data_IF_770233094583
#
_entry.id   IF_770233094583
#
_cell.length_a   1.000
_cell.length_b   1.000
_cell.length_c   1.000
_cell.angle_alpha   90.00
_cell.angle_beta   90.00
_cell.angle_gamma   90.00
#
_symmetry.space_group_name_H-M   'P 1'
#
loop_
_entity.id
_entity.type
_entity.pdbx_description
1 polymer ?
#
# COMPACT_ATOMS: atom_id res chain seq x y z
N UNK A 1 -56.82 -17.15 40.44
CA UNK A 1 -57.16 -15.53 40.07
C UNK A 1 -55.71 -14.84 40.88
N UNK A 2 -55.76 -15.30 42.20
CA UNK A 2 -54.29 -14.23 42.37
C UNK A 2 -53.16 -14.71 42.05
N UNK A 3 -53.21 -16.01 41.47
CA UNK A 3 -51.52 -16.59 41.31
C UNK A 3 -51.41 -15.92 39.88
N UNK A 4 -52.64 -16.19 38.55
CA UNK A 4 -52.09 -15.75 37.00
C UNK A 4 -52.06 -13.88 37.06
N UNK A 5 -52.80 -13.04 38.07
CA UNK A 5 -52.43 -11.97 38.10
C UNK A 5 -50.90 -11.71 38.55
N UNK A 6 -50.32 -12.16 39.75
CA UNK A 6 -48.46 -12.17 39.68
C UNK A 6 -47.83 -12.98 38.58
N UNK A 7 -48.24 -13.20 38.03
CA UNK A 7 -47.54 -13.86 36.57
C UNK A 7 -47.72 -12.90 35.69
N UNK A 8 -48.98 -12.29 35.47
CA UNK A 8 -48.76 -11.29 34.44
C UNK A 8 -48.22 -9.88 35.06
N UNK A 9 -48.06 -9.56 35.94
CA UNK A 9 -47.20 -8.58 36.49
C UNK A 9 -45.52 -8.50 36.61
N UNK A 10 -45.62 -10.06 37.06
CA UNK A 10 -44.28 -10.48 36.33
C UNK A 10 -43.40 -10.30 35.10
N UNK A 11 -44.68 -10.52 34.19
CA UNK A 11 -44.25 -10.91 32.41
C UNK A 11 -44.32 -9.01 32.11
N UNK A 12 -45.35 -8.19 32.79
CA UNK A 12 -45.13 -6.97 32.30
C UNK A 12 -43.73 -6.52 33.21
N UNK A 13 -43.46 -6.39 34.15
CA UNK A 13 -42.52 -5.78 34.64
C UNK A 13 -40.84 -6.58 33.53
N UNK A 14 -40.98 -7.78 33.06
CA UNK A 14 -39.76 -8.20 32.92
C UNK A 14 -40.05 -7.67 31.29
N UNK A 15 -40.63 -7.27 30.26
CA UNK A 15 -41.25 -6.78 29.29
C UNK A 15 -40.98 -5.05 29.80
N UNK A 16 -41.58 -4.52 30.36
CA UNK A 16 -40.73 -2.87 30.66
C UNK A 16 -39.06 -2.75 31.43
N UNK A 17 -39.03 -3.83 31.48
CA UNK A 17 -37.41 -3.73 32.24
C UNK A 17 -36.67 -3.97 30.82
N UNK A 18 -36.59 -4.92 30.66
CA UNK A 18 -35.83 -5.38 28.61
C UNK A 18 -36.22 -4.19 27.68
N UNK A 19 -37.50 -3.78 27.83
CA UNK A 19 -37.59 -2.44 26.79
C UNK A 19 -36.38 -1.13 27.41
N UNK A 20 -36.68 -1.11 28.65
CA UNK A 20 -35.14 0.01 29.23
C UNK A 20 -34.79 -0.27 29.36
N UNK A 21 -33.91 -1.10 29.13
CA UNK A 21 -32.81 -1.86 29.04
C UNK A 21 -31.88 -2.29 27.62
N UNK A 22 -32.99 -2.75 26.89
CA UNK A 22 -32.50 -2.41 25.11
C UNK A 22 -32.49 -0.60 24.90
N UNK A 23 -33.26 0.61 24.97
CA UNK A 23 -32.70 1.76 25.11
C UNK A 23 -31.58 1.71 25.41
N UNK A 24 -31.29 1.47 26.66
CA UNK A 24 -30.09 2.23 26.73
C UNK A 24 -28.78 1.59 26.28
N UNK A 25 -28.69 -0.14 26.61
CA UNK A 25 -28.13 -0.54 25.69
C UNK A 25 -27.86 -0.22 24.30
N UNK A 26 -28.77 0.42 23.79
CA UNK A 26 -28.22 0.87 22.39
C UNK A 26 -28.27 1.87 22.42
N UNK A 27 -28.36 2.77 23.08
CA UNK A 27 -27.80 4.22 23.36
C UNK A 27 -26.20 4.34 23.50
N UNK A 28 -25.97 3.47 24.39
CA UNK A 28 -24.10 3.22 25.03
C UNK A 28 -23.50 2.40 24.11
N UNK A 29 -24.13 1.45 23.31
CA UNK A 29 -23.91 0.88 22.20
C UNK A 29 -23.33 1.58 21.18
N UNK A 30 -24.38 3.11 20.63
CA UNK A 30 -24.01 3.83 19.91
C UNK A 30 -22.61 5.18 20.25
N UNK A 31 -22.91 5.53 21.46
CA UNK A 31 -22.15 6.14 22.15
C UNK A 31 -20.86 5.52 21.90
N UNK A 32 -20.38 4.38 22.10
CA UNK A 32 -18.95 3.17 22.05
C UNK A 32 -19.04 3.28 20.69
N UNK A 33 -19.42 3.54 19.58
CA UNK A 33 -19.62 3.25 18.27
C UNK A 33 -18.80 4.18 18.29
N UNK A 34 -19.46 5.53 18.24
CA UNK A 34 -19.09 6.93 18.13
C UNK A 34 -17.48 7.26 18.55
N UNK A 35 -17.53 6.51 19.89
CA UNK A 35 -16.56 6.48 20.45
C UNK A 35 -14.91 5.61 19.95
N UNK A 36 -15.52 5.02 18.45
CA UNK A 36 -14.61 3.88 18.20
C UNK A 36 -14.28 2.47 19.26
N UNK A 37 -14.89 2.32 20.44
CA UNK A 37 -14.54 1.47 21.46
C UNK A 37 -15.33 0.41 20.62
N UNK A 38 -16.61 0.00 20.01
CA UNK A 38 -17.16 -0.52 19.28
C UNK A 38 -17.30 -0.84 17.92
N UNK A 39 -17.10 -2.21 17.43
CA UNK A 39 -16.74 -2.05 15.55
C UNK A 39 -18.34 -2.31 15.76
N UNK A 40 -18.88 -1.99 14.26
CA UNK A 40 -19.91 -1.02 12.89
C UNK A 40 -20.74 -2.55 13.32
N UNK A 41 -22.28 -2.36 13.35
CA UNK A 41 -22.97 -3.35 13.10
C UNK A 41 -22.61 -4.39 11.98
N UNK A 42 -22.69 -5.56 12.15
CA UNK A 42 -22.41 -6.67 11.57
C UNK A 42 -23.40 -7.12 9.96
N UNK A 43 -22.79 -6.91 9.19
CA UNK A 43 -24.13 -6.63 7.56
C UNK A 43 -24.32 -8.32 7.33
N UNK A 44 -25.43 -8.22 6.93
CA UNK A 44 -26.43 -9.65 6.88
C UNK A 44 -25.58 -10.27 6.04
N UNK A 45 -24.45 -10.42 5.07
CA UNK A 45 -23.95 -11.09 4.73
C UNK A 45 -23.01 -11.65 5.42
N UNK A 46 -22.41 -10.55 6.16
CA UNK A 46 -21.29 -11.48 7.17
C UNK A 46 -21.71 -13.01 7.76
N UNK A 47 -23.03 -12.61 8.15
CA UNK A 47 -24.20 -13.80 8.92
C UNK A 47 -23.71 -14.78 8.38
N UNK A 48 -25.02 -14.56 7.16
CA UNK A 48 -24.49 -16.30 5.99
C UNK A 48 -23.24 -17.04 5.96
N UNK A 49 -21.86 -15.96 5.61
CA UNK A 49 -20.88 -16.22 5.51
C UNK A 49 -19.96 -17.40 6.87
N UNK A 50 -20.15 -16.75 7.96
CA UNK A 50 -19.72 -17.68 9.12
C UNK A 50 -21.00 -18.79 10.04
N UNK A 51 -22.10 -18.99 9.54
CA UNK A 51 -22.50 -20.12 9.63
C UNK A 51 -23.37 -19.44 11.21
N UNK A 52 -24.26 -20.07 11.59
CA UNK A 52 -25.47 -20.12 12.43
C UNK A 52 -24.53 -19.79 14.00
N UNK A 53 -23.85 -20.43 14.41
CA UNK A 53 -23.20 -20.94 15.41
C UNK A 53 -21.89 -19.71 15.66
N UNK A 54 -21.67 -19.34 14.65
CA UNK A 54 -20.37 -18.02 14.84
C UNK A 54 -20.72 -17.15 14.88
N UNK A 55 -21.88 -17.00 14.64
CA UNK A 55 -22.91 -15.93 14.22
C UNK A 55 -23.72 -15.40 15.26
N UNK A 56 -23.91 -16.45 16.66
CA UNK A 56 -24.54 -16.42 17.80
C UNK A 56 -23.13 -16.02 19.11
N UNK A 57 -21.72 -16.66 18.43
CA UNK A 57 -20.95 -16.81 19.32
C UNK A 57 -20.20 -15.14 18.96
N UNK A 58 -20.44 -14.54 17.57
CA UNK A 58 -19.82 -13.06 17.30
C UNK A 58 -20.90 -11.76 18.23
N UNK A 59 -22.27 -12.54 18.22
CA UNK A 59 -23.09 -11.35 18.82
C UNK A 59 -22.91 -11.24 20.33
N UNK A 60 -22.35 -12.47 21.36
CA UNK A 60 -21.79 -12.25 22.70
C UNK A 60 -20.22 -12.09 22.64
N UNK A 61 -20.04 -10.83 21.47
CA UNK A 61 -18.79 -10.25 22.06
C UNK A 61 -17.59 -10.46 21.72
N UNK A 62 -17.45 -12.36 21.42
CA UNK A 62 -16.37 -12.84 20.54
C UNK A 62 -15.87 -12.85 19.49
N UNK A 63 -16.55 -11.62 18.31
CA UNK A 63 -15.80 -10.95 16.97
C UNK A 63 -14.44 -11.36 16.76
N UNK A 64 -13.85 -10.70 17.65
CA UNK A 64 -12.05 -11.16 17.29
C UNK A 64 -11.64 -12.57 17.31
N UNK A 65 -12.18 -13.50 18.23
CA UNK A 65 -11.93 -14.61 18.77
C UNK A 65 -12.34 -15.51 17.15
N UNK A 66 -13.56 -15.43 16.79
CA UNK A 66 -14.33 -16.09 15.80
C UNK A 66 -13.19 -15.60 14.78
N UNK A 67 -12.52 -14.13 13.99
CA UNK A 67 -11.44 -13.42 13.32
C UNK A 67 -10.08 -14.57 13.69
N UNK A 68 -9.92 -14.52 14.47
CA UNK A 68 -8.70 -15.55 15.03
C UNK A 68 -8.73 -16.73 14.34
N UNK A 69 -10.00 -17.68 15.19
CA UNK A 69 -10.07 -18.88 14.11
C UNK A 69 -10.15 -18.59 12.38
N UNK A 70 -10.62 -18.06 11.77
CA UNK A 70 -11.10 -17.57 10.47
C UNK A 70 -9.52 -17.44 9.99
N UNK A 71 -8.89 -17.02 11.00
CA UNK A 71 -7.51 -16.40 10.19
C UNK A 71 -6.60 -18.14 10.07
N UNK A 72 -6.48 -18.56 11.07
CA UNK A 72 -6.46 -20.22 11.17
C UNK A 72 -6.26 -21.14 9.72
N UNK A 73 -7.81 -20.90 9.69
CA UNK A 73 -8.55 -21.27 8.62
C UNK A 73 -7.90 -20.46 7.47
N UNK A 74 -7.88 -19.42 6.87
CA UNK A 74 -7.36 -18.84 5.74
C UNK A 74 -5.70 -18.92 5.26
N UNK A 75 -5.23 -19.48 7.12
CA UNK A 75 -3.55 -20.32 6.38
C UNK A 75 -3.91 -21.46 5.58
N UNK A 76 -4.81 -22.48 6.00
CA UNK A 76 -4.79 -23.30 5.71
C UNK A 76 -5.28 -23.76 3.87
N UNK A 77 -6.02 -22.50 3.42
CA UNK A 77 -6.48 -22.42 2.43
C UNK A 77 -5.64 -21.76 1.73
N UNK A 78 -4.29 -20.54 2.01
CA UNK A 78 -3.38 -20.68 1.56
C UNK A 78 -2.21 -21.16 1.46
N UNK A 79 -1.92 -22.08 2.20
CA UNK A 79 -0.75 -23.71 2.06
C UNK A 79 -1.90 -24.31 0.74
N UNK A 80 -3.00 -24.42 0.52
CA UNK A 80 -3.69 -25.20 -0.62
C UNK A 80 -3.87 -24.10 -1.73
N UNK A 81 -3.34 -23.13 -1.98
CA UNK A 81 -3.42 -22.24 -3.27
C UNK A 81 -4.68 -21.87 -3.72
N UNK A 82 -5.56 -22.26 -2.74
CA UNK A 82 -7.36 -21.87 -2.56
C UNK A 82 -7.25 -20.04 -2.36
N UNK A 83 -6.64 -19.12 -3.50
CA UNK A 83 -6.97 -17.91 -3.64
C UNK A 83 -8.10 -17.37 -3.21
N UNK A 84 -8.98 -17.45 -4.10
CA UNK A 84 -10.98 -17.07 -3.83
C UNK A 84 -10.96 -17.39 -2.30
N UNK A 85 -10.84 -18.39 -1.84
CA UNK A 85 -10.79 -18.75 -0.37
C UNK A 85 -10.27 -17.98 0.61
N UNK A 86 -9.20 -18.00 -0.04
CA UNK A 86 -7.96 -16.49 1.32
C UNK A 86 -9.47 -15.71 0.78
N UNK A 87 -9.15 -15.24 -0.23
CA UNK A 87 -9.64 -13.84 -0.13
C UNK A 87 -10.80 -13.61 0.34
N UNK A 88 -12.07 -14.75 0.49
CA UNK A 88 -13.18 -14.07 0.82
C UNK A 88 -13.43 -14.56 2.45
N UNK A 89 -12.26 -15.36 2.59
CA UNK A 89 -11.81 -15.62 4.82
C UNK A 89 -11.73 -14.20 4.96
N UNK A 90 -10.57 -13.58 4.39
CA UNK A 90 -10.19 -12.09 4.95
C UNK A 90 -10.83 -10.94 4.81
N UNK A 91 -12.29 -11.03 4.03
CA UNK A 91 -13.33 -9.97 4.17
C UNK A 91 -13.80 -10.54 4.64
N UNK A 92 -14.24 -11.59 5.34
CA UNK A 92 -15.14 -11.78 6.66
C UNK A 92 -14.28 -11.67 7.70
N UNK A 93 -13.00 -11.83 8.11
CA UNK A 93 -12.34 -12.02 8.96
C UNK A 93 -12.33 -10.00 9.20
N UNK A 94 -12.53 -9.27 8.30
CA UNK A 94 -12.07 -7.58 8.63
C UNK A 94 -13.44 -7.13 8.68
N UNK A 95 -14.88 -7.85 8.49
CA UNK A 95 -15.63 -7.62 8.51
C UNK A 95 -16.22 -7.97 9.88
N UNK A 96 -15.49 -8.82 10.58
CA UNK A 96 -15.80 -9.18 12.50
C UNK A 96 -14.84 -8.54 13.50
N UNK A 97 -13.41 -8.05 12.50
CA UNK A 97 -12.45 -7.33 13.47
C UNK A 97 -11.89 -5.90 12.72
N UNK A 98 -12.89 -4.92 11.95
CA UNK A 98 -12.63 -4.37 11.26
C UNK A 98 -11.28 -2.96 11.48
N UNK A 99 -11.20 -3.17 12.86
CA UNK A 99 -9.73 -1.81 13.56
C UNK A 99 -8.76 -2.53 13.72
N UNK A 100 -8.82 -4.04 13.60
CA UNK A 100 -7.37 -4.49 13.38
C UNK A 100 -6.12 -4.56 12.78
N UNK A 101 -5.48 -3.61 12.60
CA UNK A 101 -4.36 -3.83 11.49
C UNK A 101 -3.55 -5.12 10.97
N UNK A 102 -3.62 -6.33 11.47
CA UNK A 102 -3.07 -7.11 11.08
C UNK A 102 -3.28 -8.10 9.94
N UNK A 103 -4.89 -8.01 9.93
CA UNK A 103 -6.15 -8.73 9.00
C UNK A 103 -5.94 -7.34 7.48
N UNK A 104 -5.53 -6.35 7.90
CA UNK A 104 -5.64 -5.67 6.73
C UNK A 104 -4.58 -5.77 5.49
N UNK A 105 -3.67 -5.67 6.56
CA UNK A 105 -2.27 -5.62 5.85
C UNK A 105 -1.76 -6.99 5.34
N UNK A 106 -2.54 -8.34 5.99
CA UNK A 106 -2.25 -9.35 5.93
C UNK A 106 -2.98 -10.09 4.59
N UNK A 107 -4.35 -9.62 4.94
CA UNK A 107 -5.45 -10.37 3.60
C UNK A 107 -4.34 -9.47 2.16
N UNK A 108 -4.05 -8.07 2.35
CA UNK A 108 -3.93 -7.50 0.83
C UNK A 108 -2.36 -7.98 0.60
N UNK A 109 -1.79 -8.35 1.71
CA UNK A 109 -0.79 -8.89 1.40
C UNK A 109 -0.98 -10.03 0.06
N UNK A 110 -1.36 -11.24 0.90
CA UNK A 110 -2.20 -12.14 0.43
C UNK A 110 -2.57 -12.20 -0.83
N UNK A 111 -3.70 -11.34 -1.13
CA UNK A 111 -4.08 -11.13 -2.62
C UNK A 111 -2.75 -10.11 -3.62
N UNK A 112 -2.80 -8.97 -3.01
CA UNK A 112 -1.30 -8.28 -4.17
C UNK A 112 -0.36 -9.10 -4.30
N UNK A 113 0.57 -9.78 -3.49
CA UNK A 113 1.62 -10.45 -3.96
C UNK A 113 1.30 -11.66 -3.69
N UNK A 114 1.46 -12.72 -3.30
CA UNK A 114 1.30 -14.29 -3.03
C UNK A 114 0.49 -14.64 -4.24
N UNK A 115 -1.22 -14.51 -4.31
CA UNK A 115 -1.75 -14.53 -5.45
C UNK A 115 -1.39 -14.15 -6.58
N UNK A 116 -1.16 -13.06 -6.55
CA UNK A 116 -0.22 -12.53 -8.06
C UNK A 116 0.73 -13.01 -8.23
N UNK A 117 1.72 -13.68 -7.51
CA UNK A 117 2.77 -14.51 -7.79
C UNK A 117 2.21 -15.66 -8.13
N UNK A 118 1.79 -16.51 -7.63
CA UNK A 118 1.09 -17.31 -7.85
C UNK A 118 0.23 -17.40 -9.34
N UNK A 119 -0.24 -16.32 -10.04
CA UNK A 119 -1.10 -16.46 -11.19
C UNK A 119 0.48 -16.02 -12.11
N UNK A 120 1.34 -14.97 -11.50
CA UNK A 120 2.64 -14.87 -12.44
C UNK A 120 3.55 -16.16 -12.53
N UNK A 121 3.62 -16.89 -11.95
CA UNK A 121 4.70 -17.93 -12.09
C UNK A 121 4.51 -19.69 -12.05
N UNK A 122 3.20 -19.97 -10.98
CA UNK A 122 3.05 -21.39 -11.22
C UNK A 122 1.55 -21.62 -11.29
N UNK A 123 0.75 -21.17 -11.71
CA UNK A 123 -0.89 -21.07 -12.62
C UNK A 123 -0.98 -22.11 -13.64
N UNK A 124 -1.30 -23.10 -13.68
CA UNK A 124 -2.00 -23.85 -14.56
C UNK A 124 -3.13 -23.27 -15.98
N UNK A 125 -3.22 -21.64 -15.56
CA UNK A 125 -4.01 -20.98 -16.39
C UNK A 125 -3.23 -21.03 -17.75
N UNK A 126 -4.12 -20.67 -18.87
CA UNK A 126 -3.80 -20.29 -20.20
C UNK A 126 -3.25 -18.68 -19.95
N UNK A 127 -2.56 -18.20 -20.51
CA UNK A 127 -1.36 -17.02 -20.41
C UNK A 127 -2.64 -15.74 -20.16
N UNK A 128 -3.35 -15.56 -21.22
CA UNK A 128 -4.22 -14.48 -20.90
C UNK A 128 -5.15 -15.01 -19.44
N UNK A 129 -5.22 -15.75 -19.10
CA UNK A 129 -6.16 -15.69 -17.90
C UNK A 129 -5.07 -15.64 -16.64
N UNK A 130 -4.06 -15.96 -16.73
CA UNK A 130 -2.94 -16.01 -15.81
C UNK A 130 -2.47 -14.35 -15.84
N UNK A 131 -2.66 -13.20 -16.89
CA UNK A 131 -2.50 -12.37 -16.80
C UNK A 131 -3.79 -11.36 -16.37
N UNK A 132 -5.32 -11.60 -16.30
CA UNK A 132 -6.43 -11.33 -16.11
C UNK A 132 -5.97 -11.53 -14.40
N UNK A 133 -6.00 -12.63 -13.83
CA UNK A 133 -5.81 -13.31 -12.25
C UNK A 133 -4.55 -12.42 -11.67
N UNK A 134 -3.89 -12.31 -12.22
CA UNK A 134 -2.45 -11.37 -11.97
C UNK A 134 -3.12 -10.01 -11.63
N UNK A 135 -3.47 -9.56 -12.64
CA UNK A 135 -3.93 -7.67 -12.37
C UNK A 135 -5.41 -7.56 -11.38
N UNK A 136 -6.22 -8.70 -11.47
CA UNK A 136 -7.42 -8.60 -10.57
C UNK A 136 -6.95 -8.32 -8.87
N UNK A 137 -6.00 -9.95 -8.78
CA UNK A 137 -5.52 -10.44 -7.16
C UNK A 137 -4.73 -8.85 -7.18
N UNK A 138 -3.75 -7.67 -7.16
CA UNK A 138 -3.51 -6.82 -7.14
C UNK A 138 -4.61 -5.61 -6.87
N UNK A 139 -5.31 -5.39 -7.71
CA UNK A 139 -6.61 -4.27 -7.19
C UNK A 139 -7.63 -4.73 -6.43
N UNK A 140 -7.49 -5.98 -6.17
CA UNK A 140 -8.51 -6.88 -5.01
C UNK A 140 -7.81 -6.23 -3.87
N UNK A 141 -6.27 -6.09 -3.63
CA UNK A 141 -5.41 -6.26 -2.95
C UNK A 141 -5.53 -4.68 -2.17
N UNK A 142 -5.32 -3.66 -3.29
CA UNK A 142 -5.92 -2.10 -3.66
C UNK A 142 -7.11 -2.20 -2.67
N UNK A 143 -8.36 -2.74 -3.34
CA UNK A 143 -9.40 -1.86 -2.76
C UNK A 143 -9.39 -2.24 -1.08
N UNK A 144 -8.63 -3.56 -1.16
CA UNK A 144 -8.93 -4.37 0.58
C UNK A 144 -8.41 -3.42 1.32
N UNK A 145 -7.18 -2.44 0.81
CA UNK A 145 -6.16 -1.42 1.97
C UNK A 145 -6.59 -0.24 1.87
N UNK A 146 -7.83 0.00 0.63
CA UNK A 146 -8.31 1.16 0.74
C UNK A 146 -9.05 1.30 1.82
N UNK A 147 -10.48 0.31 2.30
CA UNK A 147 -11.34 0.04 3.07
C UNK A 147 -10.76 -0.01 4.27
N UNK A 148 -9.18 -0.92 4.51
CA UNK A 148 -8.71 -0.75 5.63
C UNK A 148 -8.48 0.80 5.86
N UNK A 149 -7.84 1.04 5.40
CA UNK A 149 -7.61 2.88 5.38
C UNK A 149 -8.67 3.73 5.68
N UNK A 150 -9.76 3.71 5.22
CA UNK A 150 -11.16 3.84 5.73
C UNK A 150 -11.45 3.48 7.24
N UNK A 151 -11.67 2.26 7.49
CA UNK A 151 -11.69 1.94 8.75
C UNK A 151 -10.92 2.46 9.73
N UNK A 152 -9.57 2.61 9.69
CA UNK A 152 -8.65 2.41 10.29
C UNK A 152 -7.76 4.19 10.06
N UNK A 153 -8.23 5.18 9.94
CA UNK A 153 -7.75 6.65 9.41
C UNK A 153 -6.83 6.83 9.71
N UNK A 154 -6.19 6.69 11.18
CA UNK A 154 -5.34 7.24 11.92
C UNK A 154 -4.18 5.77 12.29
N UNK A 155 -4.35 5.31 11.55
CA UNK A 155 -3.51 4.19 11.75
C UNK A 155 -2.15 4.14 9.88
N UNK A 156 -0.84 4.76 10.57
CA UNK A 156 0.01 5.23 9.45
C UNK A 156 0.15 3.76 8.88
N UNK A 157 0.63 2.68 9.28
CA UNK A 157 0.99 1.64 8.66
C UNK A 157 -0.15 0.80 7.45
N UNK A 158 -1.40 1.09 7.47
CA UNK A 158 -2.23 0.68 6.21
C UNK A 158 -2.19 1.83 5.50
N UNK A 159 -1.63 3.19 5.86
CA UNK A 159 -1.57 4.36 4.88
C UNK A 159 -0.54 3.71 3.93
N UNK A 160 0.62 3.42 4.83
CA UNK A 160 2.24 3.18 4.37
C UNK A 160 2.12 2.20 3.45
N UNK A 161 1.26 0.58 3.68
CA UNK A 161 1.20 -0.62 3.21
C UNK A 161 0.39 -0.19 1.62
N UNK A 162 -0.38 1.03 1.24
CA UNK A 162 -1.18 1.17 -0.07
C UNK A 162 -0.39 1.96 -0.53
N UNK A 163 0.41 2.62 -0.17
CA UNK A 163 1.87 3.50 -0.88
C UNK A 163 2.77 2.35 -1.45
N UNK A 164 2.96 1.76 -0.53
CA UNK A 164 4.29 0.40 -1.13
C UNK A 164 3.43 -0.08 -2.07
N UNK A 165 1.99 -0.56 -1.95
CA UNK A 165 1.67 -1.42 -3.35
C UNK A 165 1.63 -0.28 -4.23
N UNK A 166 1.19 1.02 -4.37
CA UNK A 166 1.13 1.23 -5.49
C UNK A 166 2.57 1.87 -6.19
N UNK A 167 3.36 2.29 -5.55
CA UNK A 167 4.81 2.51 -6.15
C UNK A 167 5.55 1.19 -6.30
N UNK A 168 5.30 0.12 -6.00
CA UNK A 168 5.65 -1.23 -6.46
C UNK A 168 6.10 -1.66 -7.82
N UNK A 169 7.21 -1.14 -8.15
CA UNK A 169 7.97 -1.28 -9.69
C UNK A 169 7.05 -2.33 -10.72
N UNK A 170 6.99 -3.88 -9.77
CA UNK A 170 6.41 -5.07 -10.12
C UNK A 170 5.10 -4.84 -10.60
N UNK A 171 4.21 -3.50 -10.24
CA UNK A 171 2.69 -4.30 -10.20
C UNK A 171 2.66 -2.83 -11.07
N UNK A 172 3.23 -2.10 -11.31
CA UNK A 172 2.52 -0.89 -12.74
C UNK A 172 1.90 -1.36 -13.66
N UNK A 173 2.28 -2.60 -14.10
CA UNK A 173 1.13 -3.08 -15.36
C UNK A 173 -0.06 -3.47 -14.77
N UNK A 174 -0.28 -3.74 -13.42
CA UNK A 174 -1.76 -3.88 -13.00
C UNK A 174 -2.83 -2.54 -13.07
N UNK A 175 -2.01 -1.23 -13.16
CA UNK A 175 -2.44 0.05 -12.74
C UNK A 175 -2.82 0.47 -14.41
N UNK A 176 -4.01 1.39 -14.37
CA UNK A 176 -4.22 1.68 -16.29
C UNK A 176 -3.33 3.38 -15.94
N UNK A 177 -3.50 4.04 -15.10
CA UNK A 177 -2.82 5.52 -14.98
C UNK A 177 -1.76 5.65 -14.48
N UNK A 178 -0.18 5.38 -14.73
CA UNK A 178 1.21 5.53 -13.83
C UNK A 178 0.73 6.77 -12.91
N UNK A 179 0.17 8.32 -13.54
CA UNK A 179 0.25 9.54 -13.05
C UNK A 179 -0.09 9.29 -11.75
N UNK A 180 -1.75 9.05 -11.85
CA UNK A 180 -2.33 8.74 -11.08
C UNK A 180 -2.67 7.98 -9.56
N UNK A 181 -1.39 6.51 -10.51
CA UNK A 181 -0.77 5.82 -9.56
C UNK A 181 0.01 5.86 -8.42
N UNK A 182 1.08 7.22 -8.79
CA UNK A 182 1.81 7.48 -8.23
C UNK A 182 0.97 9.07 -7.37
N UNK A 183 0.11 9.42 -7.69
CA UNK A 183 -0.78 10.58 -7.18
C UNK A 183 -0.98 9.81 -5.69
N UNK A 184 -1.67 8.70 -5.92
CA UNK A 184 -2.42 7.89 -4.77
C UNK A 184 -1.63 7.80 -3.71
N UNK A 185 -0.50 7.22 -4.55
CA UNK A 185 0.57 6.51 -3.86
C UNK A 185 1.10 7.59 -2.93
N UNK A 186 1.61 8.94 -3.40
CA UNK A 186 1.84 9.66 -2.61
C UNK A 186 0.74 10.42 -1.23
N UNK A 187 -0.31 10.43 -2.04
CA UNK A 187 -1.42 10.80 -0.62
C UNK A 187 -1.35 9.53 0.09
N UNK A 188 -1.37 8.27 -0.38
CA UNK A 188 -1.42 7.44 0.72
C UNK A 188 -0.30 7.31 1.85
N UNK A 189 1.21 7.81 1.35
CA UNK A 189 2.11 8.10 2.35
C UNK A 189 2.28 9.05 2.96
N UNK A 190 1.83 10.49 2.17
CA UNK A 190 1.28 11.54 2.83
C UNK A 190 0.31 11.45 4.06
N UNK A 191 -0.80 10.38 3.99
CA UNK A 191 -1.45 10.71 5.45
C UNK A 191 -0.58 9.69 6.40
N UNK A 192 -0.07 8.45 6.18
CA UNK A 192 1.30 7.84 7.22
C UNK A 192 1.58 8.80 7.93
N UNK A 193 2.27 9.97 7.27
CA UNK A 193 3.00 10.97 7.63
C UNK A 193 2.23 11.80 8.92
N UNK A 194 1.37 11.81 8.37
CA UNK A 194 0.38 13.46 9.12
C UNK A 194 -0.07 12.56 10.50
N UNK A 195 -0.05 11.12 10.42
CA UNK A 195 -0.42 10.59 11.75
C UNK A 195 0.36 11.08 12.82
N UNK A 196 1.47 11.23 12.73
CA UNK A 196 2.44 12.07 13.82
C UNK A 196 3.13 10.38 14.40
N UNK A 197 2.67 9.25 13.58
CA UNK A 197 3.50 7.64 14.14
C UNK A 197 4.06 7.01 13.06
N UNK A 198 4.61 7.75 11.95
CA UNK A 198 4.78 6.77 10.79
C UNK A 198 6.81 6.45 11.09
N UNK A 199 7.04 5.73 10.34
CA UNK A 199 8.76 5.55 10.45
C UNK A 199 9.38 6.40 9.77
N UNK A 200 10.55 6.64 10.26
CA UNK A 200 11.40 7.62 8.97
C UNK A 200 11.40 7.76 7.57
N UNK A 201 11.56 6.18 7.18
CA UNK A 201 11.07 6.01 5.74
C UNK A 201 10.42 6.35 5.15
N UNK A 202 9.12 6.61 5.60
CA UNK A 202 8.06 6.68 4.80
C UNK A 202 7.73 8.21 4.57
N UNK A 203 8.58 8.84 5.09
CA UNK A 203 8.73 10.45 4.07
C UNK A 203 9.67 10.54 3.17
N UNK A 204 10.17 9.87 3.25
CA UNK A 204 11.34 9.45 1.57
C UNK A 204 10.59 8.82 0.50
N UNK A 205 9.68 7.80 0.96
CA UNK A 205 8.71 6.94 0.35
C UNK A 205 7.61 7.91 0.08
N UNK A 206 7.34 8.87 0.98
CA UNK A 206 6.42 9.55 -0.13
C UNK A 206 6.52 10.92 -1.02
N UNK A 207 8.12 11.49 -0.86
CA UNK A 207 8.82 11.77 -1.30
C UNK A 207 9.31 11.23 -2.69
N UNK A 208 9.71 10.42 -2.62
CA UNK A 208 9.77 9.15 -3.87
C UNK A 208 8.88 8.96 -5.01
N UNK A 209 7.28 8.88 -4.18
CA UNK A 209 6.36 8.55 -5.36
C UNK A 209 5.97 9.65 -5.63
N UNK A 210 6.32 11.14 -4.88
CA UNK A 210 5.52 12.49 -5.50
C UNK A 210 6.68 12.63 -6.95
N UNK A 211 8.12 12.17 -6.56
CA UNK A 211 8.94 12.94 -7.86
C UNK A 211 8.62 12.24 -9.31
N UNK A 212 7.66 11.07 -9.17
CA UNK A 212 6.93 10.45 -10.01
C UNK A 212 6.20 10.62 -10.62
N UNK A 213 5.32 11.60 -10.53
CA UNK A 213 4.10 12.67 -10.46
C UNK A 213 4.48 14.06 -11.63
N UNK A 214 3.83 13.90 -12.74
CA UNK A 214 4.23 14.48 -13.73
C UNK A 214 2.98 15.87 -13.07
N UNK A 215 3.95 16.69 -13.42
CA UNK A 215 3.42 18.18 -12.72
C UNK A 215 3.30 18.74 -11.28
N UNK A 216 4.08 17.59 -10.52
CA UNK A 216 4.36 18.42 -9.32
C UNK A 216 5.72 18.04 -8.91
N UNK A 217 6.73 18.15 -9.60
CA UNK A 217 8.24 18.44 -9.52
C UNK A 217 8.39 19.44 -8.44
N UNK A 218 8.24 20.92 -8.61
CA UNK A 218 8.30 21.63 -7.59
C UNK A 218 8.07 21.27 -6.16
N UNK A 219 7.16 20.85 -5.66
CA UNK A 219 6.81 20.57 -4.57
C UNK A 219 7.50 19.04 -4.23
N UNK A 220 7.71 17.92 -5.04
CA UNK A 220 8.76 17.02 -5.25
C UNK A 220 10.11 17.34 -4.26
N UNK A 221 10.69 18.60 -5.01
CA UNK A 221 12.09 19.16 -5.09
C UNK A 221 11.90 19.92 -3.34
N UNK A 222 10.87 20.91 -2.84
CA UNK A 222 11.00 21.03 -1.21
C UNK A 222 10.77 20.21 -0.77
N UNK A 223 10.07 18.79 -0.62
CA UNK A 223 10.78 17.78 0.60
C UNK A 223 11.95 16.87 0.16
N UNK A 224 12.30 17.24 -1.25
CA UNK A 224 13.57 16.19 -1.08
C UNK A 224 14.72 17.38 -0.50
N UNK A 225 14.69 18.98 -0.51
CA UNK A 225 15.85 19.98 0.06
C UNK A 225 15.27 19.73 1.70
N UNK A 226 14.00 19.44 1.94
CA UNK A 226 13.64 19.34 3.12
C UNK A 226 14.24 18.12 4.13
N UNK A 227 14.10 17.05 3.44
CA UNK A 227 14.44 15.84 3.77
C UNK A 227 16.60 15.90 3.78
N UNK A 228 17.15 16.37 3.00
CA UNK A 228 18.40 16.94 2.63
C UNK A 228 18.99 17.39 3.84
N UNK A 229 18.07 18.66 4.12
CA UNK A 229 18.75 19.58 5.34
C UNK A 229 18.64 18.54 7.00
N UNK A 230 17.95 17.99 6.88
CA UNK A 230 17.44 17.34 8.03
C UNK A 230 18.35 16.51 8.47
N UNK A 231 19.45 15.52 7.55
CA UNK A 231 20.21 15.26 8.05
C UNK A 231 21.11 14.35 6.70
N UNK A 232 22.13 13.84 7.72
CA UNK A 232 22.49 12.63 6.53
C UNK A 232 21.89 11.00 6.23
N UNK A 233 21.58 10.74 7.34
CA UNK A 233 20.38 9.59 7.78
C UNK A 233 19.63 9.87 6.26
N UNK A 234 19.25 10.75 5.99
CA UNK A 234 18.54 10.93 4.29
C UNK A 234 18.94 10.36 2.93
N UNK A 235 20.34 10.82 3.16
CA UNK A 235 21.24 10.93 2.08
C UNK A 235 21.67 9.40 1.82
N UNK A 236 19.95 9.02 1.06
CA UNK A 236 20.43 7.69 0.34
C UNK A 236 20.88 7.97 -1.13
N UNK A 237 20.70 7.27 -1.91
CA UNK A 237 21.64 7.60 -3.73
C UNK A 237 19.94 7.64 -4.02
N UNK A 238 19.46 7.25 -3.67
CA UNK A 238 17.51 7.58 -4.70
C UNK A 238 17.35 8.95 -4.44
N UNK A 239 17.75 8.96 -2.93
CA UNK A 239 17.21 10.70 -2.75
C UNK A 239 17.99 11.45 -3.00
N UNK A 240 19.87 11.53 -3.51
CA UNK A 240 20.28 12.33 -3.88
C UNK A 240 20.26 12.44 -5.26
N UNK A 241 20.20 11.63 -5.55
CA UNK A 241 19.65 11.48 -7.55
C UNK A 241 18.36 12.08 -8.17
N UNK A 242 17.21 12.10 -6.90
CA UNK A 242 16.35 12.15 -7.33
C UNK A 242 16.03 14.22 -7.29
N UNK A 243 16.85 14.68 -5.89
CA UNK A 243 17.50 15.92 -5.48
C UNK A 243 17.93 16.86 -7.08
N UNK A 244 18.90 15.70 -7.21
CA UNK A 244 19.81 16.42 -8.76
C UNK A 244 18.42 16.85 -9.75
N UNK A 245 17.81 15.63 -10.20
CA UNK A 245 17.02 15.85 -11.40
C UNK A 245 15.93 17.33 -11.03
N UNK A 246 15.65 16.62 -9.56
CA UNK A 246 14.94 17.99 -9.47
C UNK A 246 15.75 19.39 -9.85
N UNK A 247 16.35 19.75 -8.97
CA UNK A 247 17.07 20.77 -9.20
C UNK A 247 17.31 21.41 -10.83
N UNK A 248 17.60 20.33 -11.37
CA UNK A 248 17.34 20.97 -12.96
C UNK A 248 16.80 20.87 -13.49
N UNK A 249 15.18 20.26 -13.42
CA UNK A 249 14.21 20.60 -13.77
C UNK A 249 13.95 21.84 -13.46
N UNK A 250 13.89 22.52 -12.27
CA UNK A 250 13.52 23.66 -11.64
C UNK A 250 14.77 24.96 -12.19
N UNK A 251 15.64 24.44 -12.05
CA UNK A 251 17.06 25.18 -13.35
C UNK A 251 17.61 24.69 -14.32
N UNK A 252 17.07 24.55 -15.72
CA UNK A 252 17.93 23.88 -17.23
C UNK A 252 18.95 23.93 -17.31
N UNK A 253 19.69 25.54 -16.56
CA UNK A 253 21.00 26.20 -16.74
C UNK A 253 21.75 25.56 -16.19
N UNK A 254 21.48 24.37 -14.80
CA UNK A 254 22.77 24.19 -14.10
C UNK A 254 23.57 22.98 -14.62
N UNK A 255 24.92 23.43 -14.15
CA UNK A 255 26.16 22.67 -14.35
C UNK A 255 25.49 20.81 -13.36
N UNK A 256 24.99 19.98 -14.43
CA UNK A 256 24.88 19.09 -13.67
C UNK A 256 25.75 18.30 -13.56
N UNK A 257 26.86 18.06 -14.09
CA UNK A 257 27.77 17.32 -13.77
C UNK A 257 28.90 17.81 -12.47
N UNK A 258 28.85 18.94 -12.33
CA UNK A 258 29.46 19.39 -11.27
C UNK A 258 28.58 19.54 -10.25
N UNK A 259 27.29 19.81 -9.78
CA UNK A 259 26.47 19.20 -9.25
C UNK A 259 26.69 17.99 -8.53
N UNK A 260 26.60 16.98 -9.49
CA UNK A 260 26.46 15.46 -8.81
C UNK A 260 27.83 15.53 -8.22
N UNK A 261 28.54 15.82 -8.66
CA UNK A 261 30.37 15.90 -8.06
C UNK A 261 30.38 16.14 -6.39
N UNK A 262 29.40 17.35 -6.43
CA UNK A 262 29.59 17.80 -4.97
C UNK A 262 28.19 16.80 -4.33
N UNK A 263 27.22 16.21 -4.74
CA UNK A 263 26.46 14.88 -4.08
C UNK A 263 27.19 13.69 -3.97
N UNK A 264 27.83 13.27 -4.84
CA UNK A 264 28.64 12.29 -4.75
C UNK A 264 30.26 11.83 -4.68
N UNK A 265 30.98 13.08 -4.46
CA UNK A 265 31.81 13.31 -3.94
C UNK A 265 33.05 13.29 -5.01
N UNK A 266 33.12 12.28 -5.67
CA UNK A 266 33.88 12.55 -6.89
C UNK A 266 33.16 12.02 -8.60
N UNK A 267 33.98 12.48 -9.70
CA UNK A 267 33.29 12.33 -10.92
C UNK A 267 32.81 11.11 -11.37
N UNK A 268 34.20 10.06 -11.33
CA UNK A 268 33.21 8.60 -11.05
C UNK A 268 31.94 8.19 -10.34
N UNK A 269 31.66 8.48 -9.17
CA UNK A 269 30.91 8.20 -8.23
C UNK A 269 29.87 9.16 -8.79
N UNK A 270 29.69 10.48 -9.37
CA UNK A 270 29.06 11.01 -10.16
C UNK A 270 28.48 10.01 -11.41
N UNK A 271 29.09 9.80 -12.21
CA UNK A 271 28.94 9.71 -12.97
C UNK A 271 28.61 7.82 -13.05
N UNK A 272 28.98 7.10 -12.49
CA UNK A 272 28.25 5.25 -12.15
C UNK A 272 26.64 6.05 -11.73
N UNK A 273 26.86 6.86 -10.52
CA UNK A 273 25.47 6.97 -9.99
C UNK A 273 24.31 7.92 -11.65
N UNK A 274 24.91 8.34 -11.78
CA UNK A 274 23.96 8.78 -13.35
C UNK A 274 23.60 8.13 -14.47
N UNK A 275 25.16 7.06 -14.83
CA UNK A 275 24.18 5.95 -15.77
C UNK A 275 23.73 4.66 -15.14
N UNK A 276 23.37 4.47 -13.93
CA UNK A 276 22.56 3.64 -13.19
C UNK A 276 21.20 4.19 -12.82
N UNK A 277 21.00 5.58 -12.33
CA UNK A 277 19.79 6.54 -13.31
C UNK A 277 19.59 5.66 -14.65
N UNK A 278 20.11 6.24 -15.27
CA UNK A 278 19.99 6.85 -17.03
C UNK A 278 19.61 5.05 -17.55
N UNK A 279 19.58 4.12 -16.77
CA UNK A 279 19.25 2.56 -17.58
C UNK A 279 18.31 2.15 -16.60
N UNK A 280 17.77 3.32 -15.00
CA UNK A 280 16.75 2.60 -14.75
C UNK A 280 15.04 3.12 -14.95
N UNK A 281 14.64 2.55 -15.95
CA UNK A 281 13.72 3.22 -16.57
C UNK A 281 12.45 3.03 -15.80
N UNK A 282 12.50 1.72 -15.90
CA UNK A 282 11.26 0.47 -15.27
C UNK A 282 10.73 1.08 -14.27
N UNK A 283 11.31 2.16 -12.67
CA UNK A 283 10.88 2.80 -12.22
C UNK A 283 10.62 4.36 -12.21
N UNK A 284 10.74 4.70 -13.36
CA UNK A 284 10.04 5.96 -13.46
C UNK A 284 10.09 6.90 -13.00
N UNK A 285 11.37 6.82 -12.82
CA UNK A 285 11.86 8.17 -11.89
C UNK A 285 12.18 9.40 -13.07
N UNK A 286 11.92 10.96 -13.32
CA UNK A 286 12.20 11.57 -13.83
C UNK A 286 13.79 11.76 -14.00
N UNK A 287 14.75 12.18 -15.41
CA UNK A 287 15.74 11.98 -15.51
C UNK A 287 16.22 13.46 -16.32
N UNK A 288 15.60 14.35 -15.54
CA UNK A 288 16.02 16.00 -16.22
C UNK A 288 17.49 15.84 -16.04
N UNK A 289 17.98 16.47 -16.91
CA UNK A 289 19.24 16.92 -17.04
C UNK A 289 20.59 16.02 -16.96
N UNK A 290 20.12 14.35 -16.88
CA UNK A 290 21.04 13.24 -16.52
C UNK A 290 21.86 13.55 -17.62
N UNK A 291 20.77 13.10 -18.72
CA UNK A 291 22.01 12.95 -19.79
C UNK A 291 22.77 14.20 -20.44
N UNK A 292 22.88 15.12 -20.15
CA UNK A 292 23.88 16.86 -20.21
C UNK A 292 25.08 16.08 -19.04
N UNK A 293 24.36 16.16 -17.84
CA UNK A 293 25.75 15.47 -17.21
C UNK A 293 26.85 14.77 -17.29
N UNK A 294 26.00 13.42 -17.70
CA UNK A 294 26.67 12.02 -18.29
C UNK A 294 28.12 12.62 -19.48
N UNK A 295 27.07 13.64 -20.74
CA UNK A 295 27.84 13.91 -21.44
C UNK A 295 28.57 14.77 -21.03
N UNK A 296 28.74 15.21 -20.08
CA UNK A 296 29.63 16.62 -19.33
C UNK A 296 30.96 15.17 -18.31
N UNK A 297 30.55 14.82 -17.59
CA UNK A 297 31.67 14.00 -17.58
C UNK A 297 31.68 12.55 -18.18
N UNK A 298 31.59 12.02 -19.06
CA UNK A 298 32.02 11.06 -20.04
C UNK A 298 33.59 12.20 -21.04
N UNK A 299 32.92 13.01 -20.82
CA UNK A 299 34.33 14.34 -21.47
C UNK A 299 35.12 14.79 -20.65
N UNK A 300 35.14 14.92 -18.67
CA UNK A 300 36.04 14.70 -18.26
C UNK A 300 36.75 13.62 -17.49
N UNK A 301 36.01 12.45 -18.19
CA UNK A 301 36.84 11.26 -17.67
C UNK A 301 37.30 10.78 -18.73
N UNK A 302 37.42 11.15 -19.89
CA UNK A 302 37.74 10.56 -21.39
C UNK A 302 37.70 9.01 -21.47
N UNK A 303 36.11 8.86 -21.21
CA UNK A 303 35.44 7.75 -21.84
C UNK A 303 35.20 7.49 -23.06
N UNK A 304 35.88 6.41 -23.29
CA UNK A 304 35.66 6.22 -25.08
C UNK A 304 34.31 6.24 -25.57
N UNK A 305 34.11 6.22 -26.82
CA UNK A 305 33.02 6.08 -27.45
C UNK A 305 31.98 4.82 -27.36
N UNK A 306 32.89 3.86 -27.15
CA UNK A 306 32.39 2.39 -27.26
C UNK A 306 32.15 1.92 -25.62
N UNK A 307 32.50 2.61 -24.54
CA UNK A 307 32.15 2.38 -23.18
C UNK A 307 31.32 3.68 -23.21
N UNK A 308 30.49 4.78 -23.74
CA UNK A 308 29.53 5.76 -23.48
C UNK A 308 28.43 4.69 -22.64
N UNK A 309 27.67 5.02 -22.03
CA UNK A 309 26.17 4.69 -21.26
C UNK A 309 25.65 4.35 -22.12
N UNK A 310 25.34 5.90 -23.16
CA UNK A 310 24.51 5.85 -24.20
C UNK A 310 24.27 5.05 -25.73
N UNK A 311 25.45 4.20 -25.78
CA UNK A 311 25.89 2.75 -26.39
C UNK A 311 25.30 1.74 -25.99
N UNK A 312 25.33 1.50 -24.26
CA UNK A 312 24.67 0.16 -23.85
C UNK A 312 23.42 0.33 -24.14
N UNK A 313 23.18 -1.03 -24.59
CA UNK A 313 21.77 -1.50 -24.58
C UNK A 313 20.86 -1.69 -23.91
N UNK A 314 19.75 -1.11 -23.75
CA UNK A 314 18.85 -1.02 -22.35
C UNK A 314 18.87 -2.71 -21.39
N UNK A 315 18.54 -2.32 -20.32
CA UNK A 315 18.38 -3.70 -19.72
C UNK A 315 16.85 -4.11 -20.40
N UNK A 316 17.19 -5.70 -20.55
CA UNK A 316 15.42 -6.38 -20.69
C UNK A 316 14.41 -5.69 -20.16
N UNK A 317 13.68 -5.75 -20.95
CA UNK A 317 12.09 -5.04 -19.97
C UNK A 317 11.49 -6.22 -18.99
N UNK A 318 12.11 -5.93 -17.85
CA UNK A 318 11.65 -6.50 -16.59
C UNK A 318 10.53 -6.50 -16.15
N UNK A 319 8.95 -7.52 -16.92
CA UNK A 319 8.11 -6.69 -16.53
C UNK A 319 7.34 -8.08 -16.29
N UNK A 320 6.00 -8.20 -15.93
CA UNK A 320 5.25 -9.37 -16.03
C UNK A 320 4.63 -10.13 -16.89
N UNK A 321 4.90 -9.25 -18.34
CA UNK A 321 4.53 -9.77 -19.47
C UNK A 321 5.51 -10.97 -20.25
N UNK A 322 6.44 -10.89 -20.28
CA UNK A 322 7.86 -11.73 -19.86
C UNK A 322 7.69 -12.91 -19.23
N UNK A 323 6.85 -13.41 -18.19
CA UNK A 323 6.48 -14.51 -17.48
C UNK A 323 4.98 -14.78 -18.06
N UNK A 324 3.99 -13.86 -18.91
CA UNK A 324 2.72 -14.80 -18.95
C UNK A 324 3.47 -15.54 -20.50
N UNK A 325 4.15 -15.32 -21.44
CA UNK A 325 4.89 -15.90 -22.44
C UNK A 325 5.70 -17.39 -22.19
N UNK A 326 5.55 -17.71 -20.70
CA UNK A 326 6.62 -19.02 -20.09
C UNK A 326 5.20 -19.58 -19.79
#
# INVERSE_FOLDING_TARGET
MKFAWKIALLVVALLAFGAARLRFEAKLGGELRDAGLFPPPLEIGTREKIGQTSSAVALGGLRTLVATFLNLRAFTFFTEQRWDDVEGTFETIVDLAPRTRYYWETGSWHMAYNAASYYLNDSKLPPLRRREAWRSSILKGRSFLERGARNNPDDWSIHANLGFLLSDTNKFPAFRDPNETFAAAADAYRKSVETGRALGYVRRAWFYALARVEGREAEALEIARGLYADGTHNHTPTLLMLLLVLEAHENPSMDVAQRAIGLFGTPEKAYEALSSHWRRTRERFPVFGVAAGLESLEKTLAIPAEQSVFNEPPPPPMGPDEWFSK
#
